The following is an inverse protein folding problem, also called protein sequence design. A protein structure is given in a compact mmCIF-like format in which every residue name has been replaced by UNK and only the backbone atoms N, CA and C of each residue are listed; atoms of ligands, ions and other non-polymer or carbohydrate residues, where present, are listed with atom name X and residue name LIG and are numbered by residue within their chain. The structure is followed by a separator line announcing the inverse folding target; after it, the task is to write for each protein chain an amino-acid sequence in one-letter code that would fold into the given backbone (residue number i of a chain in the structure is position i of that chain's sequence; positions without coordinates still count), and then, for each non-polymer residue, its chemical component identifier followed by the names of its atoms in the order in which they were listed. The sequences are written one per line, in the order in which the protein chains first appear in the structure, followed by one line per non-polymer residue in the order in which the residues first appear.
data_IF_561028598383
#
_entry.id   IF_561028598383
#
_cell.length_a   1.000
_cell.length_b   1.000
_cell.length_c   1.000
_cell.angle_alpha   90.00
_cell.angle_beta   90.00
_cell.angle_gamma   90.00
#
_symmetry.space_group_name_H-M   'P 1'
#
loop_
_entity.id
_entity.type
_entity.pdbx_description
1 polymer ?
#
# COMPACT_ATOMS: atom_id res chain seq x y z
N UNK A 1 13.42 39.44 18.03
CA UNK A 1 12.35 38.66 17.92
C UNK A 1 12.79 37.42 17.19
N UNK A 2 13.13 36.24 18.13
CA UNK A 2 13.50 35.02 17.73
C UNK A 2 12.39 34.28 16.62
N UNK A 3 12.36 34.65 15.71
CA UNK A 3 11.33 33.43 15.08
C UNK A 3 11.30 32.14 15.53
N UNK A 4 10.39 31.56 16.59
CA UNK A 4 10.16 30.28 16.76
C UNK A 4 10.06 29.62 15.35
N UNK A 5 10.93 28.75 15.21
CA UNK A 5 10.74 27.79 13.92
C UNK A 5 9.50 27.05 14.60
N UNK A 6 8.56 27.13 13.57
CA UNK A 6 6.98 26.24 14.11
C UNK A 6 7.28 25.28 13.92
N UNK A 7 7.65 24.32 14.28
CA UNK A 7 7.48 22.90 14.05
C UNK A 7 6.85 22.62 12.94
N UNK A 8 6.75 22.32 11.66
CA UNK A 8 6.13 22.28 10.41
C UNK A 8 5.27 20.91 10.94
N UNK A 9 4.14 21.20 11.35
CA UNK A 9 2.84 20.61 11.47
C UNK A 9 2.51 19.86 10.31
N UNK A 10 3.36 18.78 10.28
CA UNK A 10 3.56 17.86 9.35
C UNK A 10 2.44 17.06 9.59
N UNK A 11 0.98 17.24 9.01
CA UNK A 11 -0.12 16.36 8.85
C UNK A 11 -0.11 15.36 8.62
N UNK A 12 -0.30 14.27 9.97
CA UNK A 12 0.18 12.70 9.58
C UNK A 12 -1.50 12.46 8.55
N UNK A 13 -1.46 12.18 7.38
CA UNK A 13 -2.26 12.23 6.72
C UNK A 13 -3.39 10.57 7.27
N UNK A 14 -2.76 9.83 8.06
CA UNK A 14 -3.40 8.94 8.97
C UNK A 14 -4.21 9.13 9.78
N UNK A 15 -4.08 10.58 10.57
CA UNK A 15 -5.09 11.10 11.64
C UNK A 15 -6.44 11.41 11.45
N UNK A 16 -6.61 11.22 9.72
CA UNK A 16 -7.92 11.85 9.12
C UNK A 16 -9.00 10.64 9.39
N UNK A 17 -8.41 9.77 10.25
CA UNK A 17 -8.75 7.82 10.34
C UNK A 17 -9.86 8.57 11.86
N UNK A 18 -9.33 9.31 12.56
CA UNK A 18 -10.21 9.92 13.76
C UNK A 18 -11.50 10.38 13.49
N UNK A 19 -12.05 11.10 12.29
CA UNK A 19 -13.07 12.00 12.04
C UNK A 19 -14.55 10.75 11.57
N UNK A 20 -15.38 11.11 11.34
CA UNK A 20 -16.56 10.63 11.09
C UNK A 20 -16.17 10.02 9.70
N UNK A 21 -16.50 8.83 9.21
CA UNK A 21 -15.94 8.38 8.17
C UNK A 21 -14.69 8.59 7.33
N UNK A 22 -13.77 9.16 8.20
CA UNK A 22 -12.04 9.19 7.62
C UNK A 22 -11.51 7.82 7.60
N UNK A 23 -11.89 6.25 7.98
CA UNK A 23 -11.20 5.01 8.13
C UNK A 23 -11.74 5.31 6.27
N UNK A 24 -13.09 5.29 5.63
CA UNK A 24 -13.57 4.88 4.55
C UNK A 24 -13.35 5.86 3.23
N UNK A 25 -12.91 7.17 3.93
CA UNK A 25 -12.40 7.98 3.09
C UNK A 25 -10.56 7.96 2.56
N UNK A 26 -10.06 7.13 3.60
CA UNK A 26 -8.62 7.13 2.94
C UNK A 26 -8.31 5.86 2.81
N UNK A 27 -9.61 4.35 2.55
CA UNK A 27 -9.68 3.48 1.40
C UNK A 27 -10.02 3.80 0.16
N UNK A 28 -10.86 5.11 0.39
CA UNK A 28 -10.77 5.56 -1.29
C UNK A 28 -9.80 6.56 -1.52
N UNK A 29 -9.25 6.71 -0.93
CA UNK A 29 -7.64 7.65 -1.83
C UNK A 29 -6.51 6.95 -2.34
N UNK A 30 -7.08 5.54 -1.21
CA UNK A 30 -5.78 4.67 -1.14
C UNK A 30 -6.29 3.78 -2.52
N UNK A 31 -7.16 3.26 -2.65
CA UNK A 31 -7.90 2.79 -3.57
C UNK A 31 -7.58 3.56 -5.27
N UNK A 32 -7.63 5.02 -5.05
CA UNK A 32 -7.67 5.57 -5.84
C UNK A 32 -6.09 6.02 -6.50
N UNK A 33 -5.27 5.78 -5.61
CA UNK A 33 -3.79 5.60 -6.09
C UNK A 33 -3.42 4.10 -6.62
N UNK A 34 -4.06 3.39 -6.60
CA UNK A 34 -3.68 1.85 -7.29
C UNK A 34 -4.07 2.13 -8.68
N UNK A 35 -3.41 1.54 -9.83
CA UNK A 35 -3.94 1.41 -10.88
C UNK A 35 -4.18 0.00 -11.17
N UNK A 36 -5.44 -0.27 -10.80
CA UNK A 36 -6.39 -1.70 -11.29
C UNK A 36 -7.32 -1.89 -10.03
N UNK A 37 -8.28 -2.86 -10.27
CA UNK A 37 -8.94 -3.28 -9.95
C UNK A 37 -9.09 -3.73 -8.28
N UNK A 38 -9.92 -2.82 -7.98
CA UNK A 38 -9.40 -3.13 -6.10
C UNK A 38 -10.90 -3.72 -5.95
N UNK A 39 -11.17 -4.86 -5.37
CA UNK A 39 -12.17 -5.94 -4.76
C UNK A 39 -12.92 -5.82 -3.38
N UNK A 40 -14.16 -5.94 -3.14
CA UNK A 40 -14.58 -5.92 -1.45
C UNK A 40 -13.69 -6.33 -0.87
N UNK A 41 -13.18 -7.38 -0.81
CA UNK A 41 -12.23 -7.93 0.01
C UNK A 41 -10.86 -7.48 0.40
N UNK A 42 -9.68 -7.07 -0.57
CA UNK A 42 -8.84 -6.01 -0.47
C UNK A 42 -9.36 -4.45 0.21
N UNK A 43 -10.62 -3.98 -0.07
CA UNK A 43 -11.21 -2.67 0.53
C UNK A 43 -11.34 -3.09 1.88
N UNK A 44 -11.90 -3.95 2.05
CA UNK A 44 -12.68 -4.71 4.10
C UNK A 44 -11.26 -4.80 4.49
N UNK A 45 -9.96 -5.88 3.94
CA UNK A 45 -8.72 -5.92 4.26
C UNK A 45 -8.05 -4.12 4.91
N UNK A 46 -7.62 -2.94 3.96
CA UNK A 46 -7.70 -1.94 4.03
C UNK A 46 -8.31 -1.26 5.11
N UNK A 47 -9.74 -1.56 5.26
CA UNK A 47 -10.02 -0.89 6.25
C UNK A 47 -9.83 -1.56 7.83
N UNK A 48 -9.95 -2.94 8.01
CA UNK A 48 -9.25 -3.49 9.01
C UNK A 48 -8.00 -2.89 9.74
N UNK A 49 -6.75 -3.14 8.44
CA UNK A 49 -5.66 -2.78 8.56
C UNK A 49 -5.27 -1.21 9.29
N UNK A 50 -6.21 -0.14 8.33
CA UNK A 50 -6.35 1.25 9.33
C UNK A 50 -7.03 1.10 10.51
N UNK A 51 -7.84 0.85 10.84
CA UNK A 51 -8.74 0.69 11.77
C UNK A 51 -7.80 0.45 13.11
N UNK A 52 -7.21 -0.81 13.13
CA UNK A 52 -5.88 -1.10 14.28
C UNK A 52 -4.87 -0.40 14.41
N UNK A 53 -4.65 0.60 13.26
CA UNK A 53 -2.85 1.11 13.39
C UNK A 53 -2.70 1.97 14.80
N UNK A 54 -1.67 2.35 15.49
CA UNK A 54 -1.74 2.89 16.74
C UNK A 54 -1.99 4.01 16.68
N UNK A 55 -1.47 4.83 17.54
CA UNK A 55 -1.76 6.25 17.45
C UNK A 55 -0.41 6.83 17.05
N UNK A 56 -0.29 7.60 16.03
CA UNK A 56 0.76 8.30 15.22
C UNK A 56 1.21 7.29 14.55
N UNK A 57 0.70 6.64 14.23
CA UNK A 57 0.90 5.64 13.05
C UNK A 57 1.63 5.95 11.98
N UNK A 58 2.65 6.19 10.90
CA UNK A 58 2.52 6.94 10.00
C UNK A 58 2.52 6.16 8.30
N UNK A 59 2.56 6.39 7.04
CA UNK A 59 2.73 5.92 6.00
C UNK A 59 3.21 4.61 6.40
N UNK A 60 4.51 4.43 6.34
CA UNK A 60 5.37 3.34 6.74
C UNK A 60 4.76 2.40 7.78
N UNK A 61 4.15 2.69 8.94
CA UNK A 61 3.35 1.72 9.71
C UNK A 61 2.52 1.12 8.55
N UNK A 62 1.80 1.80 8.22
CA UNK A 62 0.29 1.28 7.22
C UNK A 62 0.83 0.56 5.99
N UNK A 63 1.71 0.86 5.63
CA UNK A 63 2.52 -0.16 4.34
C UNK A 63 3.20 -1.58 5.04
N UNK A 64 3.78 -1.68 5.76
CA UNK A 64 4.01 -2.68 6.96
C UNK A 64 3.14 -3.34 7.17
N UNK A 65 1.81 -2.86 7.91
CA UNK A 65 0.78 -4.02 8.15
C UNK A 65 0.25 -4.28 6.96
N UNK A 66 0.00 -3.64 5.63
CA UNK A 66 -1.00 -4.19 4.81
C UNK A 66 0.12 -5.37 4.16
N UNK A 67 1.47 -4.98 3.97
CA UNK A 67 2.11 -6.46 3.20
C UNK A 67 1.98 -7.86 4.62
N UNK A 68 1.92 -7.43 5.56
CA UNK A 68 1.97 -8.49 7.12
C UNK A 68 0.82 -9.12 6.21
N UNK A 69 -0.74 -8.45 6.09
CA UNK A 69 -1.84 -8.89 6.32
C UNK A 69 -1.67 -9.55 5.11
N UNK A 70 -1.05 -9.31 3.46
CA UNK A 70 -0.99 -9.84 2.42
C UNK A 70 -0.07 -11.26 2.47
N UNK A 71 0.70 -10.91 3.26
CA UNK A 71 1.57 -12.34 3.47
C UNK A 71 1.04 -13.46 4.44
N UNK A 72 0.45 -13.49 5.18
CA UNK A 72 -0.50 -14.24 6.08
C UNK A 72 -1.33 -14.69 4.96
N UNK A 73 -1.98 -13.98 4.33
CA UNK A 73 -3.31 -14.41 3.42
C UNK A 73 -2.77 -15.77 1.91
N UNK A 74 -1.80 -14.96 1.77
CA UNK A 74 -0.90 -15.92 1.41
C UNK A 74 0.03 -16.92 1.80
N UNK A 75 -0.10 -17.21 2.99
CA UNK A 75 0.69 -18.45 4.19
C UNK A 75 2.54 -18.14 3.56
N UNK A 76 2.71 -16.89 3.52
CA UNK A 76 4.02 -17.34 3.10
C UNK A 76 4.57 -16.03 4.17
N UNK A 77 5.66 -16.28 4.95
CA UNK A 77 6.45 -14.78 5.71
C UNK A 77 6.74 -13.65 4.96
N UNK A 78 6.88 -12.40 5.36
CA UNK A 78 7.30 -11.38 4.97
C UNK A 78 8.55 -11.35 4.07
N UNK A 79 9.46 -12.27 4.04
CA UNK A 79 10.62 -11.71 3.52
C UNK A 79 10.19 -12.58 2.48
N UNK A 80 9.69 -13.61 1.78
CA UNK A 80 8.94 -14.16 0.73
C UNK A 80 8.30 -13.23 -0.14
N UNK A 81 7.16 -12.39 0.49
CA UNK A 81 6.32 -11.57 0.17
C UNK A 81 7.55 -10.47 -0.28
N UNK A 82 8.01 -9.93 0.00
CA UNK A 82 9.11 -8.75 -0.49
C UNK A 82 9.82 -9.52 -1.75
N UNK A 83 10.37 -10.65 -1.29
CA UNK A 83 10.91 -11.21 -2.86
C UNK A 83 9.76 -11.50 -3.92
N UNK A 84 8.93 -11.47 -3.54
CA UNK A 84 7.92 -11.74 -4.89
C UNK A 84 7.58 -10.37 -5.63
N UNK A 85 7.41 -9.46 -4.65
CA UNK A 85 6.58 -8.52 -5.13
C UNK A 85 8.03 -7.31 -6.44
N UNK A 86 9.66 -7.71 -5.27
CA UNK A 86 10.65 -7.04 -6.06
C UNK A 86 10.34 -8.19 -7.90
N UNK A 87 10.51 -9.39 -7.18
CA UNK A 87 10.65 -10.38 -8.85
C UNK A 87 9.37 -9.75 -9.92
N UNK A 88 7.68 -9.74 -9.26
CA UNK A 88 7.12 -8.76 -10.39
C UNK A 88 7.59 -7.82 -10.67
N UNK A 89 7.83 -6.24 -10.17
CA UNK A 89 8.52 -5.32 -10.49
C UNK A 89 9.22 -5.80 -11.59
N UNK A 90 10.44 -6.27 -11.17
CA UNK A 90 11.53 -6.34 -12.34
C UNK A 90 11.16 -7.33 -13.33
N UNK A 91 9.77 -7.90 -13.42
CA UNK A 91 9.23 -8.87 -14.85
C UNK A 91 8.43 -7.89 -15.52
N UNK A 92 7.76 -7.32 -14.54
CA UNK A 92 6.52 -5.90 -15.50
C UNK A 92 7.45 -5.16 -16.32
N UNK A 93 8.33 -4.57 -15.59
CA UNK A 93 9.90 -3.50 -16.33
C UNK A 93 10.43 -4.29 -17.30
N UNK A 94 10.56 -5.54 -17.17
CA UNK A 94 11.40 -6.56 -18.38
C UNK A 94 9.98 -6.87 -19.84
N UNK A 95 8.92 -6.76 -19.31
CA UNK A 95 7.66 -7.04 -20.23
C UNK A 95 7.79 -5.38 -21.04
N UNK A 96 6.99 -4.09 -20.45
CA UNK A 96 7.51 -2.67 -20.54
C UNK A 96 8.46 -2.57 -21.84
N UNK A 97 9.93 -3.34 -21.65
CA UNK A 97 10.86 -2.94 -22.68
C UNK A 97 10.63 -3.57 -23.85
N UNK A 98 9.91 -4.41 -24.01
CA UNK A 98 9.58 -5.26 -25.25
C UNK A 98 10.46 -5.85 -26.21
N UNK A 99 11.82 -6.33 -25.68
CA UNK A 99 12.61 -6.85 -25.74
C UNK A 99 12.57 -8.06 -25.89
N UNK A 100 11.72 -8.71 -24.50
CA UNK A 100 11.51 -10.01 -24.78
C UNK A 100 9.54 -10.60 -24.74
N UNK A 101 9.15 -9.87 -25.82
CA UNK A 101 8.03 -9.93 -25.61
C UNK A 101 7.40 -11.74 -25.90
N UNK A 102 8.33 -11.83 -26.68
CA UNK A 102 8.20 -13.36 -27.15
C UNK A 102 8.29 -14.40 -25.70
N UNK A 103 8.84 -14.04 -24.86
CA UNK A 103 9.06 -14.70 -23.49
C UNK A 103 7.92 -14.55 -22.60
N UNK A 104 6.42 -13.61 -22.82
CA UNK A 104 5.70 -12.87 -22.41
C UNK A 104 3.88 -13.19 -23.00
N UNK A 105 4.37 -13.46 -24.10
CA UNK A 105 3.23 -13.52 -25.13
C UNK A 105 3.42 -15.16 -24.93
N UNK A 106 2.02 -15.71 -24.60
CA UNK A 106 1.73 -17.52 -25.20
C UNK A 106 1.33 -17.08 -26.95
N UNK A 107 2.74 -18.23 -27.14
CA UNK A 107 2.46 -18.64 -29.00
C UNK A 107 0.64 -19.34 -29.03
N UNK A 108 0.22 -18.37 -29.85
CA UNK A 108 -1.10 -18.41 -30.59
C UNK A 108 -1.23 -19.79 -31.44
#
# INVERSE_FOLDING_TARGET
MKINSDKSNTLNPLDVRYQPDGIDYLVNILINMIDGPVDFTKREMLKNVISALPPGATMATLIANVKEEESRQLGINIEAYDALVRLTEVLTEFNKDKRYDDLFNEEK
#
